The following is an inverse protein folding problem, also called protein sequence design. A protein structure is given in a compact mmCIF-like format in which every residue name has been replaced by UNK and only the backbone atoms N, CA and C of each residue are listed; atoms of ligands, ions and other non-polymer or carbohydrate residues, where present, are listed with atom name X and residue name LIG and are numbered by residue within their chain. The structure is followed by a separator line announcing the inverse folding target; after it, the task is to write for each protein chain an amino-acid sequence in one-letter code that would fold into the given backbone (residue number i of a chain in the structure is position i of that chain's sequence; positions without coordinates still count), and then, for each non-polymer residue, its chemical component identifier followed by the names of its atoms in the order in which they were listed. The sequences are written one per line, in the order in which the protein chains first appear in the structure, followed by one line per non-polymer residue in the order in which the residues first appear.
data_IF_373925624133
#
_entry.id   IF_373925624133
#
_cell.length_a   1.000
_cell.length_b   1.000
_cell.length_c   1.000
_cell.angle_alpha   90.00
_cell.angle_beta   90.00
_cell.angle_gamma   90.00
#
_symmetry.space_group_name_H-M   'P 1'
#
loop_
_entity.id
_entity.type
_entity.pdbx_description
1 polymer ?
#
# COMPACT_ATOMS: atom_id res chain seq x y z
N UNK A 1 -21.42 -24.20 -13.66
CA UNK A 1 -22.85 -23.85 -13.43
C UNK A 1 -22.90 -22.02 -14.23
N UNK A 2 -23.75 -22.72 -15.54
CA UNK A 2 -23.92 -20.94 -16.05
C UNK A 2 -25.34 -20.31 -15.54
N UNK A 3 -25.33 -19.49 -14.70
CA UNK A 3 -26.73 -18.58 -13.94
C UNK A 3 -26.69 -17.05 -14.51
N UNK A 4 -27.72 -17.32 -15.34
CA UNK A 4 -27.34 -15.96 -15.92
C UNK A 4 -27.70 -14.71 -15.29
N UNK A 5 -27.14 -13.59 -15.66
CA UNK A 5 -27.22 -11.97 -15.04
C UNK A 5 -25.96 -11.56 -14.86
N UNK A 6 -24.96 -12.13 -15.02
CA UNK A 6 -23.27 -11.81 -14.83
C UNK A 6 -22.70 -11.14 -16.21
N UNK A 7 -22.12 -9.87 -16.07
CA UNK A 7 -21.46 -9.33 -17.43
C UNK A 7 -19.77 -10.20 -17.34
N UNK A 8 -19.91 -11.26 -18.35
CA UNK A 8 -17.98 -11.50 -18.48
C UNK A 8 -17.37 -10.76 -18.58
N UNK A 9 -16.85 -9.83 -18.06
CA UNK A 9 -16.04 -8.52 -18.28
C UNK A 9 -14.78 -9.43 -17.51
N UNK A 10 -13.89 -9.53 -18.74
CA UNK A 10 -12.02 -9.95 -18.44
C UNK A 10 -11.51 -8.46 -18.27
N UNK A 11 -10.88 -8.70 -17.29
CA UNK A 11 -9.60 -7.28 -16.52
C UNK A 11 -8.61 -8.02 -16.75
N UNK A 12 -7.41 -7.26 -17.06
CA UNK A 12 -6.49 -7.27 -17.53
C UNK A 12 -5.57 -7.22 -16.56
N UNK A 13 -4.39 -7.25 -15.72
CA UNK A 13 -3.45 -7.09 -14.74
C UNK A 13 -2.06 -7.05 -14.69
N UNK A 14 -1.08 -6.88 -14.98
CA UNK A 14 0.14 -7.08 -14.06
C UNK A 14 0.79 -7.28 -12.50
N UNK A 15 1.31 -8.25 -12.46
CA UNK A 15 1.91 -8.60 -11.63
C UNK A 15 3.42 -7.46 -10.75
N UNK A 16 2.92 -6.58 -10.10
CA UNK A 16 3.49 -5.42 -9.13
C UNK A 16 5.47 -6.22 -8.72
N UNK A 17 4.94 -7.10 -8.63
CA UNK A 17 6.89 -8.09 -7.62
C UNK A 17 7.40 -8.66 -8.78
N UNK A 18 6.76 -9.17 -10.06
CA UNK A 18 7.13 -9.75 -11.45
C UNK A 18 8.39 -9.56 -11.71
N UNK A 19 9.49 -10.49 -11.27
CA UNK A 19 11.48 -9.96 -11.83
C UNK A 19 11.14 -10.39 -13.18
N UNK A 20 10.34 -11.32 -13.66
CA UNK A 20 10.24 -12.00 -14.72
C UNK A 20 9.58 -11.01 -16.22
N UNK A 21 9.36 -11.47 -17.80
CA UNK A 21 8.83 -10.49 -18.38
C UNK A 21 7.69 -10.40 -17.96
N UNK A 22 6.98 -9.10 -17.82
CA UNK A 22 5.47 -8.68 -17.49
C UNK A 22 4.25 -9.24 -18.56
N UNK A 23 3.95 -10.35 -17.22
CA UNK A 23 2.82 -10.92 -18.19
C UNK A 23 0.93 -10.99 -17.67
N UNK A 24 0.81 -10.09 -18.63
CA UNK A 24 -1.09 -9.93 -18.23
C UNK A 24 -1.66 -11.06 -17.53
N UNK A 25 -1.90 -10.78 -16.45
CA UNK A 25 -3.29 -12.14 -16.06
C UNK A 25 -4.71 -11.21 -16.38
N UNK A 26 -5.41 -11.95 -16.96
CA UNK A 26 -6.84 -11.60 -17.28
C UNK A 26 -7.35 -12.56 -16.34
N UNK A 27 -8.36 -11.78 -15.43
CA UNK A 27 -9.14 -12.34 -14.47
C UNK A 27 -10.54 -11.80 -14.72
N UNK A 28 -11.32 -12.72 -14.05
CA UNK A 28 -12.91 -12.31 -14.37
C UNK A 28 -13.70 -12.71 -13.19
N UNK A 29 -12.85 -12.12 -12.14
CA UNK A 29 -13.83 -11.51 -11.02
C UNK A 29 -13.21 -10.37 -10.49
N UNK A 30 -14.72 -9.61 -9.91
CA UNK A 30 -14.63 -8.40 -9.59
C UNK A 30 -13.82 -8.36 -8.10
N UNK A 31 -13.85 -9.09 -7.43
CA UNK A 31 -13.08 -9.06 -6.34
C UNK A 31 -11.59 -9.13 -6.69
N UNK A 32 -10.74 -9.56 -7.34
CA UNK A 32 -9.51 -9.03 -8.04
C UNK A 32 -9.05 -7.64 -8.57
N UNK A 33 -10.19 -7.38 -9.40
CA UNK A 33 -10.13 -6.14 -10.11
C UNK A 33 -10.22 -4.51 -8.96
N UNK A 34 -10.99 -5.05 -7.69
CA UNK A 34 -11.27 -4.49 -6.79
C UNK A 34 -10.06 -4.26 -5.90
N UNK A 35 -9.35 -5.39 -5.51
CA UNK A 35 -7.99 -5.83 -4.75
C UNK A 35 -6.59 -4.55 -5.76
N UNK A 36 -6.99 -4.94 -6.91
CA UNK A 36 -5.83 -4.18 -8.03
C UNK A 36 -5.91 -3.24 -7.86
N UNK A 37 -7.53 -2.43 -8.22
CA UNK A 37 -7.62 -0.86 -7.99
C UNK A 37 -7.08 -0.27 -6.51
N UNK A 38 -7.96 -1.10 -5.25
CA UNK A 38 -7.12 -0.42 -4.29
C UNK A 38 -5.46 -0.50 -4.27
N UNK A 39 -4.81 -1.75 -4.61
CA UNK A 39 -3.16 -1.70 -4.49
C UNK A 39 -2.20 -0.24 -5.13
N UNK A 40 -2.84 -0.23 -6.87
CA UNK A 40 -3.17 1.03 -7.11
C UNK A 40 -2.78 2.14 -6.52
N UNK A 41 -4.25 2.62 -5.65
CA UNK A 41 -4.41 3.22 -5.17
C UNK A 41 -3.58 3.98 -3.95
N UNK A 42 -3.06 3.15 -2.67
CA UNK A 42 -2.29 2.67 -1.99
C UNK A 42 -1.11 3.06 -2.50
N UNK A 43 -0.55 1.97 -3.40
CA UNK A 43 0.72 2.59 -4.25
C UNK A 43 1.12 4.00 -5.14
N UNK A 44 0.69 4.70 -5.47
CA UNK A 44 0.01 5.88 -5.52
C UNK A 44 -0.04 6.89 -4.21
N UNK A 45 -0.86 6.78 -3.24
CA UNK A 45 -0.16 7.01 -1.87
C UNK A 45 1.44 7.31 -1.33
N UNK A 46 1.54 5.86 -1.60
CA UNK A 46 3.12 5.52 -0.92
C UNK A 46 4.25 6.88 -1.92
N UNK A 47 4.22 6.91 -3.16
CA UNK A 47 4.76 7.44 -4.11
C UNK A 47 4.24 9.18 -3.81
N UNK A 48 3.20 9.62 -3.31
CA UNK A 48 2.92 10.84 -2.60
C UNK A 48 3.69 11.29 -1.90
N UNK A 49 3.55 10.32 -1.03
CA UNK A 49 4.40 10.60 0.46
C UNK A 49 6.39 10.19 -0.07
N UNK A 50 6.60 9.95 -0.10
CA UNK A 50 7.87 9.63 -1.07
C UNK A 50 8.52 11.35 -1.38
N UNK A 51 7.74 11.86 -2.41
CA UNK A 51 8.05 13.08 -2.93
C UNK A 51 7.73 14.39 -2.47
N UNK A 52 6.38 14.20 -1.11
CA UNK A 52 6.20 15.15 -0.05
C UNK A 52 7.44 15.29 1.06
N UNK A 53 8.19 13.99 1.25
CA UNK A 53 9.36 13.41 2.13
C UNK A 53 10.72 14.39 1.22
N UNK A 54 10.59 14.74 0.26
CA UNK A 54 11.76 14.88 -1.04
C UNK A 54 11.44 16.56 -0.75
N UNK A 55 10.56 17.28 -0.64
CA UNK A 55 9.93 18.72 -0.79
C UNK A 55 10.12 19.89 0.32
N UNK A 56 11.62 19.57 1.09
CA UNK A 56 11.86 19.65 2.63
C UNK A 56 12.29 21.10 2.54
N UNK A 57 11.74 22.09 2.47
CA UNK A 57 12.22 23.57 2.80
C UNK A 57 11.64 23.96 4.07
N UNK A 58 10.36 23.40 4.45
CA UNK A 58 9.92 24.03 5.75
C UNK A 58 8.91 23.22 6.95
N UNK A 59 9.25 21.74 6.60
CA UNK A 59 8.75 20.82 7.42
C UNK A 59 7.37 20.70 7.32
N UNK A 60 6.29 21.35 6.47
CA UNK A 60 5.06 21.28 5.60
C UNK A 60 5.44 19.48 5.01
N UNK A 61 6.18 19.30 4.48
CA UNK A 61 6.49 18.94 3.43
C UNK A 61 6.53 17.01 4.41
N UNK A 62 7.35 16.73 5.16
CA UNK A 62 7.40 15.45 6.09
C UNK A 62 5.86 15.43 6.76
N UNK A 63 4.90 16.49 6.98
CA UNK A 63 3.78 16.59 7.45
C UNK A 63 2.81 15.68 6.29
N UNK A 64 3.15 16.23 5.32
CA UNK A 64 1.99 15.60 4.13
C UNK A 64 2.21 14.29 3.66
N UNK A 65 4.11 13.71 4.32
CA UNK A 65 4.50 12.90 3.72
C UNK A 65 3.85 11.74 4.67
N UNK A 66 3.57 12.01 5.80
CA UNK A 66 3.29 10.80 7.05
C UNK A 66 1.95 10.78 6.70
N UNK A 67 1.15 11.62 6.61
CA UNK A 67 -0.36 11.36 6.31
C UNK A 67 -0.48 10.72 5.12
N UNK A 68 0.03 11.01 3.81
CA UNK A 68 -0.15 10.15 2.39
C UNK A 68 0.70 8.49 3.11
N UNK A 69 1.65 8.32 4.03
CA UNK A 69 1.81 6.98 3.59
C UNK A 69 0.82 6.38 5.00
N UNK A 70 0.12 6.92 6.05
CA UNK A 70 -0.95 6.77 6.83
C UNK A 70 -1.67 6.35 5.97
N UNK A 71 -2.49 6.81 5.26
CA UNK A 71 -3.52 6.68 4.47
C UNK A 71 -3.45 5.26 3.49
N UNK A 72 -1.73 5.51 2.58
CA UNK A 72 -0.94 4.43 1.63
C UNK A 72 -1.41 2.97 2.92
N UNK A 73 -0.99 3.16 3.98
CA UNK A 73 -1.42 1.72 5.07
C UNK A 73 -2.26 1.36 5.24
N UNK A 74 -3.42 2.30 5.49
CA UNK A 74 -4.64 1.75 6.19
C UNK A 74 -5.37 1.80 4.15
N UNK A 75 -4.99 1.72 3.19
CA UNK A 75 -5.93 1.55 1.77
C UNK A 75 -4.48 -0.46 1.90
N UNK A 76 -3.72 -0.34 2.39
CA UNK A 76 -3.17 -1.57 2.20
C UNK A 76 -4.00 -2.85 3.08
N UNK A 77 -4.09 -1.94 4.27
CA UNK A 77 -4.69 -3.08 5.47
C UNK A 77 -6.12 -3.53 4.64
N UNK A 78 -6.97 -2.48 3.97
CA UNK A 78 -8.24 -2.79 3.41
C UNK A 78 -8.52 -3.72 2.23
N UNK A 79 -6.59 -3.87 1.75
CA UNK A 79 -7.02 -4.54 0.38
C UNK A 79 -6.83 -6.24 1.04
N UNK A 80 -5.86 -6.20 1.99
CA UNK A 80 -5.44 -7.50 3.12
C UNK A 80 -6.49 -7.90 3.35
N UNK A 81 -7.37 -7.13 4.21
CA UNK A 81 -8.94 -8.06 4.28
C UNK A 81 -9.74 -8.01 3.47
N UNK A 82 -10.02 -7.48 2.21
CA UNK A 82 -10.65 -8.08 1.10
C UNK A 82 -10.32 -9.28 0.13
N UNK A 83 -8.62 -9.11 0.14
CA UNK A 83 -7.84 -10.31 -0.13
C UNK A 83 -8.33 -11.70 0.77
N UNK A 84 -7.97 -11.68 1.37
CA UNK A 84 -8.19 -12.86 2.27
C UNK A 84 -9.96 -13.40 2.58
N UNK A 85 -10.78 -11.94 2.53
CA UNK A 85 -12.24 -12.35 2.45
C UNK A 85 -12.70 -13.26 1.22
N UNK A 86 -11.92 -12.82 0.30
CA UNK A 86 -13.22 -13.01 -1.32
C UNK A 86 -11.72 -13.74 -2.15
N UNK A 87 -10.66 -13.37 -1.95
CA UNK A 87 -9.49 -14.19 -2.85
C UNK A 87 -9.06 -15.38 -2.47
N UNK A 88 -8.75 -15.39 -1.25
CA UNK A 88 -8.08 -16.13 -0.26
C UNK A 88 -6.64 -16.76 -0.91
N UNK A 89 -6.65 -17.70 -0.97
CA UNK A 89 -5.38 -18.67 -1.43
C UNK A 89 -5.55 -18.63 -3.07
N UNK A 90 -6.76 -18.75 -3.38
CA UNK A 90 -6.73 -18.45 -5.02
C UNK A 90 -6.45 -17.52 -5.78
N UNK A 91 -5.72 -16.13 -5.24
CA UNK A 91 -4.97 -14.94 -5.47
C UNK A 91 -4.62 -14.82 -7.01
N UNK A 92 -5.21 -14.31 -7.97
CA UNK A 92 -3.79 -14.36 -9.30
C UNK A 92 -3.33 -14.17 -9.62
N UNK A 93 -2.47 -12.98 -8.28
CA UNK A 93 -1.35 -12.71 -8.58
C UNK A 93 -0.67 -12.58 -7.10
N UNK A 94 0.89 -12.07 -6.63
CA UNK A 94 1.16 -12.45 -5.24
C UNK A 94 1.15 -11.09 -4.88
N UNK A 95 1.16 -9.99 -5.26
CA UNK A 95 1.18 -8.26 -5.25
C UNK A 95 0.04 -8.27 -4.07
N UNK A 96 -1.44 -8.81 -4.67
CA UNK A 96 -2.32 -8.46 -4.15
C UNK A 96 -3.06 -9.26 -3.18
N UNK A 97 -1.90 -10.58 -2.52
CA UNK A 97 -1.96 -11.11 -1.76
C UNK A 97 -2.15 -10.72 -0.27
N UNK A 98 -2.62 -10.90 0.86
CA UNK A 98 -2.94 -10.58 2.23
C UNK A 98 -1.33 -10.51 2.63
N UNK A 99 -0.77 -11.62 2.69
CA UNK A 99 0.74 -11.28 2.93
C UNK A 99 1.95 -10.14 2.62
N UNK A 100 1.68 -10.22 0.87
CA UNK A 100 2.19 -9.10 0.25
C UNK A 100 1.49 -7.60 0.73
N UNK A 101 0.43 -7.63 1.09
CA UNK A 101 -0.61 -6.37 1.35
C UNK A 101 -0.09 -5.95 2.63
N UNK A 102 0.13 -6.96 3.69
CA UNK A 102 0.31 -6.75 4.92
C UNK A 102 1.71 -6.16 5.50
N UNK A 103 2.96 -6.71 4.35
CA UNK A 103 4.17 -6.36 4.33
C UNK A 103 4.41 -4.67 4.22
N UNK A 104 3.26 -4.29 2.93
CA UNK A 104 3.12 -2.53 2.49
C UNK A 104 2.73 -2.12 3.38
N UNK A 105 1.78 -2.56 4.06
CA UNK A 105 1.29 -1.64 5.02
C UNK A 105 2.07 -1.33 6.61
N UNK A 106 2.88 -2.27 6.40
CA UNK A 106 4.38 -2.49 7.43
C UNK A 106 5.07 -1.40 6.61
N UNK A 107 5.58 -1.56 5.72
CA UNK A 107 6.25 -0.77 5.04
C UNK A 107 5.67 0.88 5.27
N UNK A 108 4.76 1.16 5.00
CA UNK A 108 4.47 3.15 4.52
C UNK A 108 4.11 2.87 6.26
N UNK A 109 3.84 2.20 6.93
CA UNK A 109 3.45 3.00 8.52
C UNK A 109 4.99 2.88 8.94
N UNK A 110 6.41 2.27 8.50
CA UNK A 110 7.36 2.46 9.06
C UNK A 110 7.97 4.14 8.27
N UNK A 111 7.84 4.09 7.09
CA UNK A 111 7.96 5.67 6.30
C UNK A 111 7.36 6.72 7.13
N UNK A 112 6.18 6.34 7.01
CA UNK A 112 5.38 7.85 7.88
C UNK A 112 5.77 7.84 9.29
N UNK A 113 6.80 6.56 9.83
CA UNK A 113 7.50 7.24 11.67
C UNK A 113 8.97 7.61 11.40
N UNK A 114 9.41 7.11 10.07
CA UNK A 114 10.61 8.43 9.65
C UNK A 114 10.47 9.29 9.33
N UNK A 115 9.40 9.92 9.02
CA UNK A 115 8.99 11.33 8.53
C UNK A 115 8.55 11.82 10.23
N UNK A 116 7.88 11.37 10.72
CA UNK A 116 7.67 11.80 12.01
C UNK A 116 9.12 12.00 13.02
N UNK A 117 10.08 11.27 12.96
CA UNK A 117 11.93 11.13 13.51
C UNK A 117 12.17 12.63 12.71
N UNK A 118 12.51 12.27 10.84
CA UNK A 118 12.93 13.49 10.83
C UNK A 118 12.75 14.98 11.41
N UNK A 119 11.32 14.86 11.58
CA UNK A 119 10.69 16.24 11.67
C UNK A 119 11.07 16.43 13.43
N UNK A 120 11.61 15.47 13.89
CA UNK A 120 11.97 15.61 15.52
C UNK A 120 13.04 16.44 15.51
N UNK A 121 13.89 15.66 14.78
CA UNK A 121 15.83 16.02 14.63
C UNK A 121 15.37 17.47 14.93
N UNK A 122 16.22 17.99 16.16
CA UNK A 122 16.38 19.52 16.31
C UNK A 122 14.74 19.69 17.35
N UNK A 123 14.39 18.78 18.78
CA UNK A 123 13.39 18.79 19.31
C UNK A 123 14.23 17.96 20.58
N UNK A 124 14.93 18.01 21.65
CA UNK A 124 15.31 18.01 22.87
C UNK A 124 15.52 16.34 23.14
N UNK A 125 16.60 15.45 23.16
CA UNK A 125 17.11 14.05 23.27
C UNK A 125 16.08 13.52 24.06
N UNK A 126 15.43 13.73 24.86
CA UNK A 126 14.45 12.95 25.84
C UNK A 126 13.10 12.67 24.72
N UNK A 127 12.81 13.45 23.32
CA UNK A 127 11.65 13.20 22.34
C UNK A 127 12.47 11.69 21.22
N UNK A 128 13.57 11.89 21.23
CA UNK A 128 14.28 11.05 20.51
C UNK A 128 14.20 9.63 21.35
N UNK A 129 14.45 9.65 22.15
CA UNK A 129 14.86 8.32 23.25
C UNK A 129 13.69 7.93 23.19
N UNK A 130 12.22 8.33 22.95
CA UNK A 130 11.32 8.04 23.47
C UNK A 130 10.75 7.14 22.10
N UNK A 131 10.84 7.74 21.09
CA UNK A 131 10.73 7.13 19.65
C UNK A 131 11.79 6.17 19.44
N UNK A 132 12.81 5.88 19.37
CA UNK A 132 13.86 4.46 19.62
C UNK A 132 12.95 3.50 19.84
N UNK A 133 12.14 3.93 21.29
CA UNK A 133 12.05 2.87 22.26
C UNK A 133 10.46 1.94 21.70
N UNK A 134 10.24 2.61 20.78
CA UNK A 134 8.87 1.95 20.31
C UNK A 134 9.39 1.32 18.73
N UNK A 135 10.35 1.20 18.66
CA UNK A 135 11.09 -0.10 17.64
C UNK A 135 11.13 -1.61 18.32
#
# INVERSE_FOLDING_TARGET
SDSPGHARVGFAWYDAGSRGTPTAIEARDIQYEKCAVLYNLAAAYSRAGEKYASEDSDGEGLKRACAAFQTSAGVFETTAGVSEKKLGEQAPTLDVSRECCEVMQLLNLAQAQECFFEKAKGKSEAILGKLAKQT
#
